data_IF_932079177680
#
_entry.id   IF_932079177680
#
_cell.length_a   1.000
_cell.length_b   1.000
_cell.length_c   1.000
_cell.angle_alpha   90.00
_cell.angle_beta   90.00
_cell.angle_gamma   90.00
#
_symmetry.space_group_name_H-M   'P 1'
#
loop_
_entity.id
_entity.type
_entity.pdbx_description
1 polymer ?
#
# COMPACT_ATOMS: atom_id res chain seq x y z
N UNK A 1 32.48 6.09 13.92
CA UNK A 1 31.52 6.82 13.99
C UNK A 1 30.12 6.47 13.24
N UNK A 2 30.47 5.44 12.04
CA UNK A 2 29.41 5.24 11.64
C UNK A 2 28.26 3.90 12.48
N UNK A 3 29.15 3.39 13.07
CA UNK A 3 28.14 2.12 13.83
C UNK A 3 27.23 2.28 14.70
N UNK A 4 27.22 3.88 15.68
CA UNK A 4 26.27 4.67 15.93
C UNK A 4 24.97 5.05 15.45
N UNK A 5 25.17 5.59 14.79
CA UNK A 5 23.82 5.88 13.64
C UNK A 5 23.01 5.01 13.29
N UNK A 6 23.85 4.15 12.49
CA UNK A 6 22.86 2.81 11.96
C UNK A 6 22.52 2.34 13.61
N UNK A 7 23.29 1.68 14.26
CA UNK A 7 22.02 1.30 15.42
C UNK A 7 20.74 2.14 15.97
N UNK A 8 21.00 3.63 16.37
CA UNK A 8 19.99 4.45 16.70
C UNK A 8 18.75 4.71 15.29
N UNK A 9 19.36 4.04 14.19
CA UNK A 9 18.38 4.25 13.02
C UNK A 9 17.72 2.98 13.18
N UNK A 10 18.22 1.80 13.41
CA UNK A 10 17.14 0.61 13.31
C UNK A 10 16.41 0.36 15.02
N UNK A 11 16.69 1.19 16.11
CA UNK A 11 15.83 1.20 17.25
C UNK A 11 15.16 2.64 17.21
N UNK A 12 14.79 3.33 16.37
CA UNK A 12 13.85 4.55 16.53
C UNK A 12 12.40 3.98 15.78
N UNK A 13 11.40 4.58 15.60
CA UNK A 13 10.31 4.76 14.76
C UNK A 13 10.30 4.62 13.26
N UNK A 14 11.08 4.58 12.37
CA UNK A 14 11.51 4.54 11.36
C UNK A 14 12.34 3.02 10.88
N UNK A 15 12.90 2.54 12.32
CA UNK A 15 13.38 1.15 11.96
C UNK A 15 12.09 0.05 12.04
N UNK A 16 11.38 0.24 12.92
CA UNK A 16 10.32 -0.22 13.42
C UNK A 16 9.41 -0.26 12.48
N UNK A 17 9.27 0.90 11.20
CA UNK A 17 7.90 0.57 10.37
C UNK A 17 8.50 -0.13 9.07
N UNK A 18 10.36 0.52 8.51
CA UNK A 18 10.82 -0.34 7.70
C UNK A 18 11.01 -1.72 8.05
N UNK A 19 11.38 -2.56 9.24
CA UNK A 19 11.12 -3.54 9.40
C UNK A 19 9.58 -4.16 9.45
N UNK A 20 9.06 -3.75 10.19
CA UNK A 20 7.41 -4.20 9.58
C UNK A 20 7.07 -3.95 7.86
N UNK A 21 7.46 -3.26 7.17
CA UNK A 21 7.07 -3.32 5.91
C UNK A 21 8.07 -4.02 4.96
N UNK A 22 9.50 -4.18 5.46
CA UNK A 22 10.59 -5.63 4.91
C UNK A 22 9.43 -6.95 5.40
N UNK A 23 8.79 -7.37 6.54
CA UNK A 23 8.61 -8.46 6.45
C UNK A 23 6.92 -8.64 6.31
N UNK A 24 6.22 -8.13 6.29
CA UNK A 24 4.81 -7.44 6.30
C UNK A 24 4.62 -7.25 4.80
N UNK A 25 5.01 -6.46 4.23
CA UNK A 25 5.02 -5.77 2.61
C UNK A 25 4.54 -7.31 1.46
N UNK A 26 3.86 -6.73 0.63
CA UNK A 26 3.83 -7.35 -0.22
C UNK A 26 5.30 -8.24 -0.89
N UNK A 27 6.05 -7.48 -0.87
CA UNK A 27 7.23 -7.45 -1.40
C UNK A 27 7.64 -9.16 -1.35
N UNK A 28 7.62 -9.64 0.12
CA UNK A 28 7.77 -10.99 0.47
C UNK A 28 6.68 -12.05 -0.07
N UNK A 29 5.66 -11.11 -0.85
CA UNK A 29 4.33 -12.39 -0.66
C UNK A 29 4.73 -13.54 -2.36
N UNK A 30 4.19 -14.48 -2.34
CA UNK A 30 4.59 -15.04 -3.18
C UNK A 30 3.97 -14.91 -4.22
N UNK A 31 2.29 -14.49 -4.61
CA UNK A 31 1.57 -14.19 -5.51
C UNK A 31 2.62 -12.88 -5.91
N UNK A 32 2.94 -11.89 -5.02
CA UNK A 32 3.97 -10.61 -6.05
C UNK A 32 4.90 -10.93 -6.76
N UNK A 33 5.66 -11.74 -6.62
CA UNK A 33 6.92 -12.50 -7.12
C UNK A 33 6.67 -13.52 -8.46
N UNK A 34 5.08 -14.43 -8.59
CA UNK A 34 4.49 -14.73 -9.59
C UNK A 34 4.28 -13.36 -10.48
N UNK A 35 3.20 -12.80 -10.05
CA UNK A 35 2.84 -11.43 -10.82
C UNK A 35 4.09 -10.68 -11.83
N UNK A 36 4.81 -10.30 -10.87
CA UNK A 36 6.26 -9.98 -11.22
C UNK A 36 7.04 -10.21 -12.53
N UNK A 37 6.46 -11.48 -12.69
CA UNK A 37 6.95 -12.24 -13.73
C UNK A 37 6.41 -11.60 -15.51
N UNK A 38 7.43 -11.30 -16.62
CA UNK A 38 6.65 -11.23 -18.00
C UNK A 38 5.51 -12.29 -18.39
N UNK A 39 5.88 -14.04 -17.87
CA UNK A 39 4.98 -14.81 -18.05
C UNK A 39 3.95 -14.64 -16.82
N UNK A 40 4.00 -13.66 -16.11
CA UNK A 40 2.29 -13.69 -15.46
C UNK A 40 1.15 -13.85 -16.62
N UNK A 41 0.35 -14.33 -15.77
CA UNK A 41 -1.51 -15.20 -16.56
C UNK A 41 -1.99 -13.36 -16.88
N UNK A 42 -2.55 -12.84 -18.02
CA UNK A 42 -2.86 -11.48 -18.12
C UNK A 42 -4.46 -11.45 -17.65
N UNK A 43 -5.29 -13.00 -16.72
CA UNK A 43 -6.10 -12.97 -15.99
C UNK A 43 -5.77 -12.30 -14.70
N UNK A 44 -4.66 -13.25 -13.87
CA UNK A 44 -4.67 -12.67 -12.86
C UNK A 44 -4.34 -11.33 -12.60
N UNK A 45 -3.40 -11.23 -13.77
CA UNK A 45 -2.71 -8.92 -13.65
C UNK A 45 -4.27 -8.62 -13.41
N UNK A 46 -5.08 -8.83 -14.38
CA UNK A 46 -6.14 -8.18 -14.59
C UNK A 46 -7.35 -8.50 -13.24
N UNK A 47 -7.47 -9.17 -12.90
CA UNK A 47 -7.84 -9.13 -11.11
C UNK A 47 -7.46 -8.42 -10.34
N UNK A 48 -6.01 -8.84 -10.26
CA UNK A 48 -5.16 -8.02 -9.18
C UNK A 48 -5.31 -6.38 -9.34
N UNK A 49 -5.43 -5.75 -10.99
CA UNK A 49 -5.61 -4.93 -10.97
C UNK A 49 -6.67 -4.25 -10.44
N UNK A 50 -7.76 -4.97 -10.92
CA UNK A 50 -8.94 -4.84 -10.45
C UNK A 50 -9.37 -4.61 -8.58
N UNK A 51 -8.81 -5.37 -8.15
CA UNK A 51 -8.71 -5.58 -6.51
C UNK A 51 -8.17 -4.17 -5.98
N UNK A 52 -6.74 -4.00 -6.38
CA UNK A 52 -6.16 -2.84 -5.98
C UNK A 52 -7.05 -1.45 -6.19
N UNK A 53 -7.59 -1.40 -7.40
CA UNK A 53 -8.52 -0.49 -7.91
C UNK A 53 -9.84 -0.68 -7.16
N UNK A 54 -10.44 -1.24 -6.04
CA UNK A 54 -11.50 -1.60 -5.46
C UNK A 54 -11.17 -1.00 -4.17
N UNK A 55 -9.82 -1.17 -3.64
CA UNK A 55 -9.30 -0.91 -2.33
C UNK A 55 -8.56 0.32 -2.57
N UNK A 56 -7.87 0.93 -3.11
CA UNK A 56 -7.24 2.38 -3.73
C UNK A 56 -7.72 3.14 -4.65
N UNK A 57 -8.85 2.59 -5.32
CA UNK A 57 -9.22 3.88 -6.28
C UNK A 57 -10.11 5.05 -6.26
N UNK A 58 -10.40 5.17 -5.06
CA UNK A 58 -11.52 6.13 -4.67
C UNK A 58 -11.13 6.74 -3.63
N UNK A 59 -11.48 7.84 -3.38
CA UNK A 59 -11.49 9.35 -2.39
C UNK A 59 -12.34 9.70 -1.60
N UNK A 60 -11.52 9.92 -0.03
CA UNK A 60 -10.46 9.95 0.28
C UNK A 60 -9.85 8.80 0.49
N UNK A 61 -8.49 8.83 0.45
CA UNK A 61 -7.91 7.52 0.95
C UNK A 61 -7.27 7.83 1.99
N UNK A 62 -6.04 6.69 2.71
CA UNK A 62 -5.85 6.85 3.42
C UNK A 62 -4.46 8.23 3.94
N UNK A 63 -4.09 8.21 2.65
CA UNK A 63 -3.10 9.44 2.91
C UNK A 63 -3.81 10.70 2.72
N UNK A 64 -4.83 10.95 2.58
CA UNK A 64 -6.05 12.45 2.44
C UNK A 64 -6.54 12.23 3.48
N UNK A 65 -6.89 11.21 4.70
CA UNK A 65 -7.02 11.13 5.73
C UNK A 65 -6.26 11.39 6.66
N UNK A 66 -5.24 11.31 6.56
CA UNK A 66 -3.85 11.37 7.37
C UNK A 66 -3.71 12.81 7.46
N UNK A 67 -3.62 13.64 5.88
CA UNK A 67 -3.25 14.77 5.81
C UNK A 67 -4.30 15.70 6.29
N UNK A 68 -5.66 15.26 6.48
CA UNK A 68 -6.93 16.06 7.11
C UNK A 68 -7.61 16.01 8.30
N UNK A 69 -6.96 14.67 8.76
CA UNK A 69 -7.66 14.39 9.86
C UNK A 69 -6.62 14.15 11.28
N UNK A 70 -6.55 14.87 12.35
CA UNK A 70 -5.71 14.80 13.12
C UNK A 70 -4.07 14.70 12.88
N UNK A 71 -3.62 15.01 11.95
CA UNK A 71 -2.28 15.19 11.56
C UNK A 71 -1.72 15.85 12.44
N UNK A 72 -0.44 16.09 12.58
CA UNK A 72 0.69 16.09 13.25
C UNK A 72 0.86 17.47 12.66
N UNK A 73 0.93 18.79 13.27
CA UNK A 73 1.64 19.77 12.33
C UNK A 73 2.67 19.20 11.80
N UNK A 74 3.88 18.71 12.08
CA UNK A 74 5.03 18.53 11.44
C UNK A 74 5.31 17.34 10.08
N UNK A 75 3.85 16.50 10.36
CA UNK A 75 3.86 16.07 9.35
C UNK A 75 3.01 16.46 7.70
N UNK A 76 2.09 17.52 8.19
CA UNK A 76 1.20 18.57 7.38
C UNK A 76 1.59 18.63 6.20
N UNK A 77 2.63 19.45 5.97
CA UNK A 77 3.03 19.61 4.54
C UNK A 77 3.68 17.85 3.68
N UNK A 78 3.97 17.19 4.22
CA UNK A 78 4.85 16.16 3.78
C UNK A 78 3.50 15.17 3.32
N UNK A 79 2.40 14.72 4.10
CA UNK A 79 1.60 14.43 3.97
C UNK A 79 -0.17 14.91 2.75
N UNK A 80 0.60 15.90 2.85
CA UNK A 80 -0.06 16.90 1.50
C UNK A 80 0.81 16.55 0.09
N UNK A 81 1.64 16.50 0.23
CA UNK A 81 2.58 16.77 -0.71
C UNK A 81 2.63 15.07 -1.37
N UNK A 82 2.43 13.93 -0.28
CA UNK A 82 2.47 12.50 -0.33
C UNK A 82 1.11 12.50 -1.46
N UNK A 83 0.21 13.10 -0.52
CA UNK A 83 -1.29 12.81 -1.15
C UNK A 83 -1.52 13.57 -2.75
N UNK A 84 -0.88 14.24 -3.08
CA UNK A 84 -0.51 14.64 -4.60
C UNK A 84 -0.09 14.17 -5.57
N UNK A 85 1.07 13.40 -4.71
CA UNK A 85 2.05 12.27 -5.19
C UNK A 85 1.24 11.15 -5.56
N UNK A 86 0.53 10.35 -4.63
CA UNK A 86 -0.57 9.35 -4.92
C UNK A 86 -1.73 9.43 -5.95
N UNK A 87 -2.16 10.85 -5.81
CA UNK A 87 -3.21 11.05 -6.74
C UNK A 87 -2.62 10.47 -8.35
N UNK A 88 -1.27 10.87 -9.19
CA UNK A 88 -0.89 10.04 -9.94
C UNK A 88 -0.95 8.26 -10.21
N UNK A 89 -0.35 7.87 -9.22
CA UNK A 89 -0.70 6.56 -8.63
C UNK A 89 -2.12 5.90 -8.94
N UNK A 90 -3.12 6.71 -8.17
CA UNK A 90 -4.26 6.31 -8.97
C UNK A 90 -4.95 6.40 -10.00
N UNK A 91 -4.48 7.32 -10.47
CA UNK A 91 -4.77 7.96 -12.13
C UNK A 91 -4.31 6.48 -12.96
N UNK A 92 -3.26 6.25 -12.89
CA UNK A 92 -2.56 4.71 -13.26
C UNK A 92 -3.33 3.70 -13.09
N UNK A 93 -3.69 3.55 -11.98
CA UNK A 93 -4.47 2.50 -11.48
C UNK A 93 -5.60 2.47 -12.22
N UNK A 94 -6.58 3.77 -12.02
CA UNK A 94 -7.99 3.97 -12.74
C UNK A 94 -7.80 3.46 -14.28
N UNK A 95 -6.85 3.91 -15.03
CA UNK A 95 -6.41 3.55 -16.68
C UNK A 95 -6.57 2.07 -16.59
N UNK A 96 -5.05 1.20 -16.01
CA UNK A 96 -5.10 0.25 -16.03
C UNK A 96 -6.06 -0.92 -15.97
N UNK A 97 -7.47 -0.40 -14.95
CA UNK A 97 -8.49 -0.93 -14.89
C UNK A 97 -9.48 -0.47 -16.13
N UNK A 98 -9.54 0.28 -16.73
CA UNK A 98 -10.08 0.40 -17.70
C UNK A 98 -9.40 -0.21 -18.97
N UNK A 99 -7.83 -0.64 -18.67
CA UNK A 99 -7.57 -1.53 -20.19
C UNK A 99 -7.77 -2.61 -19.87
N UNK A 100 -8.00 -3.17 -18.67
CA UNK A 100 -8.11 -4.52 -18.43
C UNK A 100 -9.35 -5.09 -18.84
N UNK A 101 -10.23 -4.59 -19.20
CA UNK A 101 -11.58 -4.28 -19.02
C UNK A 101 -12.32 -4.93 -17.84
N UNK A 102 -13.58 -6.12 -18.26
CA UNK A 102 -14.19 -6.78 -17.14
C UNK A 102 -13.35 -7.76 -16.68
N UNK A 103 -13.47 -7.56 -14.98
CA UNK A 103 -12.96 -8.23 -14.02
C UNK A 103 -13.35 -9.77 -14.28
N UNK A 104 -11.98 -10.58 -14.18
CA UNK A 104 -11.90 -12.27 -14.67
C UNK A 104 -13.29 -13.03 -13.78
N UNK A 105 -13.65 -13.70 -14.08
CA UNK A 105 -14.83 -14.57 -13.58
C UNK A 105 -14.29 -15.15 -12.48
N UNK A 106 -14.58 -15.39 -11.66
CA UNK A 106 -13.98 -16.34 -10.75
C UNK A 106 -15.01 -16.96 -9.40
N UNK A 107 -15.03 -18.02 -9.11
CA UNK A 107 -15.86 -18.79 -7.93
C UNK A 107 -15.46 -18.12 -6.83
N UNK A 108 -17.01 -17.86 -5.82
CA UNK A 108 -16.87 -16.69 -5.15
C UNK A 108 -16.64 -15.33 -5.12
N UNK A 109 -16.87 -14.74 -6.66
CA UNK A 109 -16.64 -13.73 -6.70
C UNK A 109 -17.33 -12.38 -5.73
N UNK A 110 -18.54 -12.92 -5.49
CA UNK A 110 -19.72 -12.07 -4.77
C UNK A 110 -19.09 -11.55 -2.77
N UNK A 111 -18.57 -12.64 -2.54
CA UNK A 111 -17.51 -13.30 -1.59
C UNK A 111 -16.15 -12.59 -1.62
N UNK A 112 -15.88 -12.52 -2.74
CA UNK A 112 -14.24 -11.68 -2.70
C UNK A 112 -14.55 -10.11 -2.75
N UNK A 113 -15.24 -9.53 -3.56
CA UNK A 113 -15.86 -8.50 -3.75
C UNK A 113 -16.21 -7.95 -2.36
N UNK A 114 -16.85 -8.13 -1.21
CA UNK A 114 -17.47 -8.38 -0.52
C UNK A 114 -16.40 -7.99 0.97
N UNK A 115 -15.15 -8.87 0.50
CA UNK A 115 -14.13 -9.17 1.64
C UNK A 115 -13.19 -7.71 1.44
N UNK A 116 -13.15 -7.59 0.06
CA UNK A 116 -12.17 -6.00 -0.53
C UNK A 116 -12.87 -4.63 0.02
N UNK A 117 -14.16 -4.74 0.11
CA UNK A 117 -15.10 -3.83 0.38
C UNK A 117 -15.34 -3.75 2.13
N UNK A 118 -15.02 -4.85 2.47
CA UNK A 118 -14.34 -4.94 4.43
C UNK A 118 -13.50 -4.28 4.01
N UNK A 119 -12.43 -4.91 4.29
CA UNK A 119 -10.68 -4.15 4.17
C UNK A 119 -10.68 -3.14 3.97
N UNK A 120 -11.37 -2.22 2.74
CA UNK A 120 -11.05 -0.87 2.34
C UNK A 120 -11.70 -0.05 3.72
N UNK A 121 -13.10 -1.00 4.11
CA UNK A 121 -13.38 -0.10 5.63
C UNK A 121 -12.87 -0.08 6.86
N UNK A 122 -12.30 -1.05 7.11
CA UNK A 122 -10.91 -1.04 8.06
C UNK A 122 -10.28 -0.19 8.18
N UNK A 123 -9.30 -0.14 6.79
CA UNK A 123 -8.43 1.13 6.28
C UNK A 123 -9.18 2.09 6.31
N UNK A 124 -10.22 3.14 5.98
CA UNK A 124 -10.99 4.56 6.48
C UNK A 124 -11.54 4.12 7.27
N UNK A 125 -11.77 3.49 8.61
CA UNK A 125 -11.52 3.27 9.76
C UNK A 125 -9.95 3.63 10.58
N UNK A 126 -8.91 3.14 9.79
CA UNK A 126 -7.51 3.21 11.08
C UNK A 126 -7.11 4.49 10.54
N UNK A 127 -7.33 5.30 9.08
CA UNK A 127 -6.94 6.45 8.38
C UNK A 127 -7.93 7.59 9.26
N UNK A 128 -8.64 7.21 10.41
CA UNK A 128 -9.67 8.31 10.85
C UNK A 128 -9.23 8.39 12.42
N UNK A 129 -8.43 6.95 13.08
CA UNK A 129 -7.89 7.11 14.39
C UNK A 129 -7.69 8.73 14.56
N UNK A 130 -8.01 8.75 16.06
CA UNK A 130 -7.76 9.86 17.30
C UNK A 130 -6.04 9.92 17.54
N UNK A 131 -5.38 8.20 17.61
CA UNK A 131 -4.04 8.43 18.37
C UNK A 131 -3.12 8.98 17.72
N UNK A 132 -2.46 9.84 18.06
CA UNK A 132 -1.53 10.25 17.66
C UNK A 132 -0.29 9.53 16.57
N UNK A 133 -0.15 9.67 15.27
CA UNK A 133 0.70 9.11 14.72
C UNK A 133 0.09 7.91 13.82
N UNK A 134 -1.01 7.36 14.34
CA UNK A 134 -1.62 6.00 13.80
C UNK A 134 -1.97 6.24 12.24
N UNK A 135 -2.67 7.22 11.69
CA UNK A 135 -2.73 7.70 10.26
C UNK A 135 -1.46 8.00 9.50
N UNK A 136 -0.57 8.79 10.17
CA UNK A 136 0.60 8.59 9.81
C UNK A 136 1.86 7.42 9.27
N UNK A 137 1.04 6.41 10.24
CA UNK A 137 1.52 5.53 10.38
C UNK A 137 1.44 4.43 9.16
N UNK A 138 0.19 4.22 9.09
CA UNK A 138 -0.37 4.23 7.73
C UNK A 138 -0.09 4.46 6.69
N UNK A 139 0.18 5.72 6.96
CA UNK A 139 0.38 6.73 5.20
C UNK A 139 1.71 6.49 4.84
N UNK A 140 2.89 5.68 5.83
CA UNK A 140 3.50 5.53 5.59
C UNK A 140 4.47 4.53 5.35
N UNK A 141 3.64 3.40 6.00
CA UNK A 141 3.59 1.73 4.67
C UNK A 141 2.69 2.07 3.87
N UNK A 142 1.49 2.45 3.18
CA UNK A 142 1.16 2.31 1.92
C UNK A 142 2.10 2.96 1.50
N UNK A 143 3.19 4.22 1.36
CA UNK A 143 3.93 4.89 0.53
C UNK A 143 5.10 3.40 -0.18
N UNK A 144 5.73 2.74 1.67
CA UNK A 144 6.81 1.75 1.30
C UNK A 144 6.04 0.60 0.80
N UNK A 145 4.86 -0.60 1.04
CA UNK A 145 4.46 -1.18 0.50
C UNK A 145 3.95 -1.32 -1.00
N UNK A 146 3.89 0.01 -1.03
CA UNK A 146 3.33 0.53 -2.61
C UNK A 146 4.20 0.51 -3.95
N UNK A 147 6.06 0.49 -3.18
CA UNK A 147 6.71 0.04 -4.25
C UNK A 147 6.70 -1.31 -4.70
N UNK A 148 6.25 -2.24 -4.01
CA UNK A 148 5.81 -3.74 -4.42
C UNK A 148 4.73 -3.68 -5.54
N UNK A 149 3.72 -3.27 -4.96
CA UNK A 149 2.24 -3.35 -5.79
C UNK A 149 2.64 -2.36 -7.06
N UNK A 150 3.62 -1.63 -7.04
CA UNK A 150 3.52 -0.50 -8.45
C UNK A 150 4.41 -1.52 -9.02
N UNK A 151 5.45 -2.66 -9.00
CA UNK A 151 5.76 -4.03 -9.97
C UNK A 151 5.09 -4.26 -10.73
N UNK A 152 3.75 -5.02 -9.76
CA UNK A 152 2.54 -5.77 -10.46
C UNK A 152 2.10 -5.19 -11.67
N UNK A 153 1.65 -3.67 -10.88
CA UNK A 153 1.07 -2.69 -12.00
C UNK A 153 2.00 -2.52 -12.90
N UNK A 154 2.96 -2.35 -12.95
CA UNK A 154 3.64 -2.30 -14.20
C UNK A 154 3.60 -3.45 -15.24
N UNK A 155 4.06 -4.45 -14.99
CA UNK A 155 4.00 -5.66 -15.72
C UNK A 155 2.76 -5.81 -16.01
N UNK A 156 1.56 -5.50 -15.54
CA UNK A 156 -0.08 -5.02 -16.01
C UNK A 156 -0.02 -4.10 -17.01
N UNK A 157 0.54 -3.35 -16.89
CA UNK A 157 0.91 -2.06 -17.77
C UNK A 157 1.47 -2.22 -19.61
N UNK A 158 2.49 -3.17 -19.10
CA UNK A 158 3.24 -3.40 -20.21
C UNK A 158 2.52 -4.62 -21.01
N UNK A 159 1.62 -5.54 -20.15
CA UNK A 159 0.79 -6.07 -21.09
C UNK A 159 -0.48 -6.27 -21.48
N UNK A 160 -0.92 -4.72 -20.99
CA UNK A 160 -2.27 -4.52 -21.81
C UNK A 160 -1.86 -2.65 -22.45
N UNK A 161 -0.50 -2.58 -22.94
CA UNK A 161 0.12 -1.62 -23.56
C UNK A 161 0.16 -0.31 -23.27
N UNK A 162 0.05 0.07 -21.90
CA UNK A 162 0.27 1.20 -21.32
C UNK A 162 1.62 1.43 -20.51
N UNK A 163 2.54 2.33 -21.33
CA UNK A 163 3.27 3.14 -20.64
C UNK A 163 3.46 3.18 -19.24
N UNK A 164 4.11 3.01 -18.71
CA UNK A 164 4.13 3.22 -16.74
C UNK A 164 4.36 4.55 -16.50
N UNK A 165 3.65 5.70 -16.04
CA UNK A 165 3.94 7.09 -15.77
C UNK A 165 5.24 6.83 -14.59
N UNK A 166 6.32 8.17 -14.60
CA UNK A 166 7.02 8.12 -13.77
C UNK A 166 7.10 8.40 -12.36
N UNK A 167 7.09 7.58 -11.26
CA UNK A 167 6.80 7.36 -10.15
C UNK A 167 7.61 8.67 -9.08
N UNK A 168 6.74 9.20 -8.75
CA UNK A 168 7.09 10.88 -8.58
C UNK A 168 6.74 10.65 -6.34
N UNK A 169 6.64 9.41 -6.29
CA UNK A 169 6.04 9.21 -4.48
C UNK A 169 7.57 9.47 -3.41
N UNK A 170 7.35 9.90 -2.81
CA UNK A 170 8.46 10.58 -1.53
C UNK A 170 9.28 9.21 -1.53
N UNK A 171 10.88 9.47 -1.35
CA UNK A 171 12.26 8.50 -1.50
C UNK A 171 12.11 8.13 0.47
N UNK A 172 12.47 7.15 -0.11
CA UNK A 172 12.84 6.52 1.56
C UNK A 172 13.51 7.41 2.47
N UNK A 173 14.47 8.11 2.25
CA UNK A 173 15.31 8.70 3.18
C UNK A 173 14.39 9.94 3.88
N UNK A 174 13.30 10.73 2.34
CA UNK A 174 12.45 11.51 2.81
C UNK A 174 11.55 11.19 4.05
N UNK A 175 11.08 9.94 3.92
CA UNK A 175 9.89 9.03 4.18
C UNK A 175 11.14 8.82 6.05
N UNK A 176 11.89 8.17 6.23
CA UNK A 176 12.50 8.16 7.07
C UNK A 176 12.41 9.66 7.94
N UNK A 177 13.08 10.67 7.45
CA UNK A 177 13.07 11.86 8.35
C UNK A 177 11.79 12.09 8.71
N UNK A 178 10.62 12.18 7.73
CA UNK A 178 10.06 12.22 8.66
C UNK A 178 9.29 11.63 10.12
N UNK A 179 9.92 10.08 9.60
CA UNK A 179 8.97 9.29 10.47
C UNK A 179 9.72 9.46 11.93
N UNK A 180 11.36 9.69 12.07
CA UNK A 180 11.82 10.08 13.12
C UNK A 180 11.07 10.73 13.84
N UNK A 181 11.10 12.45 13.19
CA UNK A 181 11.10 13.26 13.92
C UNK A 181 9.60 13.55 14.53
N UNK A 182 8.34 12.33 13.79
CA UNK A 182 7.52 12.42 14.59
C UNK A 182 7.29 11.41 15.57
N UNK A 183 8.42 10.26 15.32
CA UNK A 183 8.26 9.52 16.70
C UNK A 183 9.03 9.47 17.69
N UNK A 184 9.12 10.82 17.96
CA UNK A 184 9.74 11.33 19.15
C UNK A 184 9.27 10.83 20.66
N UNK A 185 8.28 10.61 20.75
CA UNK A 185 7.60 10.27 22.03
C UNK A 185 7.39 8.64 21.77
N UNK A 186 7.50 7.74 23.14
CA UNK A 186 6.83 6.19 22.90
C UNK A 186 5.73 5.67 22.37
N UNK A 187 4.84 7.18 23.02
CA UNK A 187 3.27 6.81 22.67
C UNK A 187 2.79 7.40 21.25
N UNK A 188 3.82 7.94 20.41
CA UNK A 188 3.33 8.26 18.74
C UNK A 188 3.93 7.38 18.27
N UNK A 189 5.30 6.71 18.84
CA UNK A 189 5.88 5.74 17.70
C UNK A 189 5.19 4.58 18.03
N UNK A 190 4.67 4.05 18.75
CA UNK A 190 3.64 2.44 19.33
C UNK A 190 2.36 2.96 17.99
N UNK A 191 1.82 4.39 17.85
CA UNK A 191 0.74 4.74 17.23
C UNK A 191 1.02 4.41 15.97
N UNK A 192 2.04 4.91 15.29
CA UNK A 192 2.48 4.72 13.89
C UNK A 192 3.12 3.50 13.49
N UNK A 193 3.28 2.53 14.92
CA UNK A 193 3.36 1.04 14.32
C UNK A 193 2.63 0.38 14.08
N UNK A 194 1.54 0.82 14.63
CA UNK A 194 0.14 -0.16 14.76
C UNK A 194 -0.33 0.29 13.80
N UNK A 195 -0.44 1.77 13.02
CA UNK A 195 -1.43 2.09 11.78
C UNK A 195 -0.33 1.66 10.77
N UNK A 196 0.92 1.09 10.99
CA UNK A 196 2.08 0.34 10.01
C UNK A 196 1.42 -1.07 9.40
N UNK A 197 1.47 -1.79 10.52
CA UNK A 197 1.17 -2.96 10.86
C UNK A 197 -0.26 -3.21 10.52
N UNK A 198 -1.51 -2.39 10.85
CA UNK A 198 -3.02 -2.74 10.42
C UNK A 198 -3.14 -2.49 8.95
N UNK A 199 -2.23 -1.58 8.21
CA UNK A 199 -2.28 -1.56 7.10
C UNK A 199 -1.50 -2.40 6.05
N UNK A 200 -0.28 -3.18 6.79
CA UNK A 200 0.07 -3.92 6.03
C UNK A 200 -0.95 -5.54 6.06
N UNK A 201 -1.45 -5.50 7.06
CA UNK A 201 -2.21 -6.82 7.40
C UNK A 201 -3.12 -6.64 6.57
N UNK A 202 -3.61 -5.28 5.90
CA UNK A 202 -4.98 -5.61 4.58
C UNK A 202 -4.84 -5.87 3.47
N UNK A 203 -2.91 -5.50 3.13
CA UNK A 203 -2.80 -5.50 2.00
C UNK A 203 -2.01 -6.96 1.83
N UNK A 204 -1.28 -7.79 2.66
CA UNK A 204 -1.07 -9.08 3.00
C UNK A 204 -2.46 -9.88 2.77
N UNK A 205 -3.32 -9.79 3.12
CA UNK A 205 -4.79 -10.40 3.18
C UNK A 205 -5.43 -10.27 1.55
N UNK A 206 -5.28 -9.30 1.01
CA UNK A 206 -5.84 -8.71 -0.36
C UNK A 206 -4.59 -9.89 -0.76
N UNK A 207 -3.34 -9.84 -1.13
CA UNK A 207 -2.61 -10.51 -1.95
C UNK A 207 -3.09 -11.84 -1.89
N UNK A 208 -3.18 -12.91 -0.38
CA UNK A 208 -3.35 -13.94 0.03
C UNK A 208 -5.10 -13.86 -0.56
N UNK A 209 -5.98 -13.50 -0.86
CA UNK A 209 -7.24 -13.09 -1.22
C UNK A 209 -6.95 -13.16 -3.12
N UNK A 210 -6.05 -12.84 -3.45
CA UNK A 210 -5.93 -12.88 -5.42
C UNK A 210 -5.56 -14.21 -5.40
N UNK A 211 -4.23 -14.60 -3.84
CA UNK A 211 -3.98 -16.24 -4.48
C UNK A 211 -4.74 -17.40 -4.35
N UNK A 212 -5.67 -17.11 -3.53
CA UNK A 212 -6.85 -17.93 -3.44
C UNK A 212 -7.91 -18.12 -4.88
N UNK A 213 -8.13 -16.77 -5.22
CA UNK A 213 -8.51 -16.57 -6.13
C UNK A 213 -8.43 -16.92 -7.78
N UNK A 214 -6.55 -17.03 -7.87
CA UNK A 214 -6.04 -17.96 -8.98
C UNK A 214 -5.92 -19.25 -9.43
N UNK A 215 -5.40 -19.52 -7.72
CA UNK A 215 -6.00 -21.14 -7.31
C UNK A 215 -7.25 -21.50 -7.82
N UNK A 216 -8.65 -20.90 -7.21
CA UNK A 216 -9.81 -21.45 -7.79
C UNK A 216 -10.03 -21.51 -9.44
N UNK A 217 -9.34 -20.75 -10.43
CA UNK A 217 -9.34 -20.72 -11.40
C UNK A 217 -8.65 -21.49 -12.29
N UNK A 218 -7.92 -22.05 -11.89
CA UNK A 218 -6.12 -23.37 -12.09
C UNK A 218 -7.28 -24.65 -12.25
N UNK A 219 -8.42 -24.64 -11.12
CA UNK A 219 -9.07 -26.13 -10.65
C UNK A 219 -10.28 -26.29 -11.88
N UNK A 220 -10.52 -25.12 -12.27
CA UNK A 220 -12.11 -25.59 -13.41
C UNK A 220 -11.55 -26.16 -14.55
#
# INVERSE_FOLDING_TARGET
MFGSTNLARAAGSWGIIAALAASDGGATHPMVRRLSTRTASMRDLADAVHAWCMLHGRLPGVIEHAATRNAQPLAQTWLHAASTAFTEERTYLARLTAAAGHAPSTPGQAESEAAILGQRHALDMLAQSDRAGCATGAATALLLDWTSIRVVLDVAAHRFGITPPDRVLPIDDEIETVVATLGETPGVERAMAFGAQQLLAQHRGLWDLLEARASARDHQ
#
